data_IF_821902438667
#
_entry.id   IF_821902438667
#
_cell.length_a   1.000
_cell.length_b   1.000
_cell.length_c   1.000
_cell.angle_alpha   90.00
_cell.angle_beta   90.00
_cell.angle_gamma   90.00
#
_symmetry.space_group_name_H-M   'P 1'
#
loop_
_entity.id
_entity.type
_entity.pdbx_description
1 polymer ?
#
# COMPACT_ATOMS: atom_id res chain seq x y z
N UNK A 1 15.64 -2.10 53.56
CA UNK A 1 15.14 -1.56 52.56
C UNK A 1 13.74 -1.05 53.41
N UNK A 2 13.50 0.09 53.60
CA UNK A 2 12.00 1.45 54.58
C UNK A 2 11.19 0.61 53.80
N UNK A 3 10.31 0.36 54.82
CA UNK A 3 8.58 -0.06 54.08
C UNK A 3 8.14 1.01 53.78
N UNK A 4 8.59 2.28 53.93
CA UNK A 4 8.44 3.47 53.71
C UNK A 4 8.49 3.48 52.41
N UNK A 5 9.51 2.94 51.74
CA UNK A 5 10.16 3.42 50.29
C UNK A 5 8.86 2.32 48.76
N UNK A 6 8.64 1.59 49.73
CA UNK A 6 8.06 0.86 49.13
C UNK A 6 6.12 1.47 48.97
N UNK A 7 5.66 2.21 50.38
CA UNK A 7 4.19 2.40 50.06
C UNK A 7 4.23 3.89 49.26
N UNK A 8 5.10 4.58 49.30
CA UNK A 8 5.42 5.54 48.29
C UNK A 8 5.60 4.99 46.49
N UNK A 9 5.74 3.92 46.04
CA UNK A 9 6.50 3.25 44.93
C UNK A 9 5.15 2.67 44.34
N UNK A 10 4.23 2.14 44.90
CA UNK A 10 2.64 1.88 44.29
C UNK A 10 1.54 3.14 43.77
N UNK A 11 1.55 3.94 45.00
CA UNK A 11 0.28 4.79 44.05
C UNK A 11 1.49 5.99 43.00
N UNK A 12 2.69 5.84 42.76
CA UNK A 12 3.54 6.81 41.97
C UNK A 12 3.25 6.21 40.88
N UNK A 13 3.48 4.55 40.66
CA UNK A 13 3.24 3.96 39.41
C UNK A 13 2.55 3.29 38.94
N UNK A 14 1.25 3.58 39.97
CA UNK A 14 -0.46 3.10 39.23
C UNK A 14 -0.81 4.70 38.91
N UNK A 15 -0.28 5.52 39.00
CA UNK A 15 -0.81 7.03 39.06
C UNK A 15 -0.17 7.49 37.62
N UNK A 16 1.21 7.14 37.26
CA UNK A 16 1.71 7.21 35.61
C UNK A 16 1.47 6.14 35.16
N UNK A 17 1.32 5.09 35.32
CA UNK A 17 0.28 4.11 34.66
C UNK A 17 -0.67 4.20 33.74
N UNK A 18 -2.10 5.10 34.53
CA UNK A 18 -2.80 5.88 34.64
C UNK A 18 -2.86 6.69 33.75
N UNK A 19 -2.13 7.61 33.66
CA UNK A 19 -1.92 8.75 32.77
C UNK A 19 -1.08 8.08 31.44
N UNK A 20 -0.47 6.83 31.51
CA UNK A 20 -0.52 6.52 30.37
C UNK A 20 -1.01 5.81 29.53
N UNK A 21 -2.08 4.83 30.26
CA UNK A 21 -3.28 4.49 29.41
C UNK A 21 -4.22 5.05 29.14
N UNK A 22 -4.53 6.27 29.74
CA UNK A 22 -5.32 7.45 28.82
C UNK A 22 -4.94 8.03 28.03
N UNK A 23 -3.48 8.38 28.11
CA UNK A 23 -2.80 8.96 26.63
C UNK A 23 -2.67 7.84 25.44
N UNK A 24 -2.99 6.41 25.73
CA UNK A 24 -3.01 5.40 25.02
C UNK A 24 -4.13 5.35 24.13
N UNK A 25 -5.24 5.65 25.02
CA UNK A 25 -6.82 5.03 24.69
C UNK A 25 -7.16 6.60 23.62
N UNK A 26 -6.56 7.71 23.81
CA UNK A 26 -6.70 9.09 22.76
C UNK A 26 -5.91 8.63 22.11
N UNK A 27 -4.70 8.06 21.84
CA UNK A 27 -3.97 8.04 20.23
C UNK A 27 -4.48 6.74 19.50
N UNK A 28 -5.21 5.49 19.92
CA UNK A 28 -5.82 4.71 19.93
C UNK A 28 -7.08 5.26 19.20
N UNK A 29 -8.25 6.17 19.86
CA UNK A 29 -9.02 6.35 19.45
C UNK A 29 -9.00 7.80 18.18
N UNK A 30 -7.74 8.39 18.15
CA UNK A 30 -7.50 9.15 16.91
C UNK A 30 -6.94 8.75 15.56
N UNK A 31 -6.58 6.95 15.88
CA UNK A 31 -5.90 6.49 14.55
C UNK A 31 -7.79 5.66 14.21
N UNK A 32 -8.62 5.55 15.27
CA UNK A 32 -9.72 5.18 14.37
C UNK A 32 -10.56 6.11 13.81
N UNK A 33 -10.83 7.39 14.58
CA UNK A 33 -11.10 8.43 14.38
C UNK A 33 -10.41 9.15 12.44
N UNK A 34 -9.27 8.84 12.38
CA UNK A 34 -8.53 9.04 10.72
C UNK A 34 -8.73 7.87 10.02
N UNK A 35 -9.41 6.20 10.73
CA UNK A 35 -9.48 5.58 9.73
C UNK A 35 -11.23 5.50 9.24
N UNK A 36 -12.23 6.21 9.88
CA UNK A 36 -13.17 6.44 9.51
C UNK A 36 -13.59 7.14 8.50
N UNK A 37 -12.65 8.44 8.72
CA UNK A 37 -12.48 9.92 7.68
C UNK A 37 -12.43 9.14 6.03
N UNK A 38 -11.30 7.92 6.13
CA UNK A 38 -11.03 7.68 4.79
C UNK A 38 -11.75 6.50 4.38
N UNK A 39 -13.04 6.00 5.08
CA UNK A 39 -13.69 4.88 4.58
C UNK A 39 -14.76 5.92 3.84
N UNK A 40 -15.12 7.01 3.90
CA UNK A 40 -15.90 7.66 2.52
C UNK A 40 -15.13 7.68 1.40
N UNK A 41 -15.95 6.93 0.10
CA UNK A 41 -15.19 7.79 -0.86
C UNK A 41 -15.41 8.64 -1.41
N UNK A 42 -13.90 9.10 -1.83
CA UNK A 42 -13.73 10.36 -2.33
C UNK A 42 -14.26 10.44 -3.62
N UNK A 43 -15.39 11.94 -3.96
CA UNK A 43 -15.72 11.80 -5.16
C UNK A 43 -14.93 12.05 -6.24
N UNK A 44 -13.34 12.71 -6.15
CA UNK A 44 -12.65 12.88 -7.15
C UNK A 44 -11.60 12.40 -6.83
N UNK A 45 -10.65 11.60 -8.22
CA UNK A 45 -9.26 11.45 -7.79
C UNK A 45 -8.20 12.45 -7.30
N UNK A 46 -7.21 13.11 -6.45
CA UNK A 46 -6.41 13.49 -5.97
C UNK A 46 -5.54 13.70 -7.03
N UNK A 47 -4.93 14.92 -7.38
CA UNK A 47 -3.39 15.15 -8.13
C UNK A 47 -2.41 14.75 -7.27
N UNK A 48 -2.22 14.86 -6.39
CA UNK A 48 -0.78 14.45 -5.68
C UNK A 48 -1.54 13.71 -4.09
N UNK A 49 -0.81 12.55 -3.90
CA UNK A 49 -0.84 11.49 -3.12
C UNK A 49 -0.03 12.74 -1.44
N UNK A 50 -1.07 12.54 -0.55
CA UNK A 50 0.10 13.52 0.61
C UNK A 50 -0.20 12.27 1.52
N UNK A 51 0.37 12.24 2.71
CA UNK A 51 0.20 11.30 3.70
C UNK A 51 -1.04 11.53 4.16
N UNK A 52 -1.70 12.38 4.28
CA UNK A 52 -3.28 12.68 4.72
C UNK A 52 -4.45 12.06 3.76
N UNK A 53 -3.71 11.80 2.75
CA UNK A 53 -4.33 11.63 1.45
C UNK A 53 -4.42 9.97 1.30
N UNK A 54 -3.66 9.18 2.43
CA UNK A 54 -3.26 8.07 2.11
C UNK A 54 -4.28 7.40 2.75
N UNK A 55 -4.70 6.20 2.16
CA UNK A 55 -5.51 5.15 2.68
C UNK A 55 -7.16 5.79 1.83
N UNK A 56 -7.54 7.05 1.81
CA UNK A 56 -8.65 7.86 1.18
C UNK A 56 -9.06 6.44 -0.20
N UNK A 57 -10.59 6.28 0.28
CA UNK A 57 -11.17 5.77 -0.78
C UNK A 57 -11.68 6.07 -1.93
N UNK A 58 -11.43 5.35 -2.78
CA UNK A 58 -11.70 6.07 -4.63
C UNK A 58 -12.04 5.02 -5.53
N UNK A 59 -13.60 5.31 -6.16
CA UNK A 59 -13.77 4.82 -7.14
C UNK A 59 -14.38 5.27 -8.59
N UNK A 60 -13.55 4.95 -9.28
CA UNK A 60 -13.40 5.35 -10.95
C UNK A 60 -13.64 4.70 -11.86
N UNK A 61 -14.05 4.84 -13.21
CA UNK A 61 -14.17 3.98 -14.53
C UNK A 61 -13.26 4.05 -15.07
N UNK A 62 -13.12 2.82 -16.14
CA UNK A 62 -11.76 3.16 -16.92
C UNK A 62 -11.36 1.59 -17.53
N UNK A 63 -10.38 2.14 -18.49
CA UNK A 63 -9.85 0.88 -18.96
C UNK A 63 -8.16 0.34 -18.55
N UNK A 64 -7.91 -0.72 -18.49
CA UNK A 64 -6.75 -1.01 -18.24
C UNK A 64 -5.45 -1.58 -19.26
N UNK A 65 -4.44 -0.79 -19.37
CA UNK A 65 -3.96 -0.75 -20.65
C UNK A 65 -2.50 -2.23 -20.64
N UNK A 66 -3.49 -2.72 -20.29
CA UNK A 66 -3.04 -4.54 -20.54
C UNK A 66 -1.50 -4.85 -20.85
N UNK A 67 -0.90 -3.57 -21.95
CA UNK A 67 0.15 -3.90 -22.52
C UNK A 67 1.10 -3.57 -21.44
N UNK A 68 0.82 -2.82 -20.35
CA UNK A 68 1.93 -2.08 -19.84
C UNK A 68 1.88 -3.29 -18.47
N UNK A 69 1.26 -3.53 -18.45
CA UNK A 69 1.41 -4.78 -17.03
C UNK A 69 2.87 -4.43 -16.32
N UNK A 70 2.90 -4.30 -15.27
CA UNK A 70 4.75 -4.33 -14.57
C UNK A 70 4.24 -5.71 -12.99
N UNK A 71 5.27 -6.35 -13.37
CA UNK A 71 5.25 -7.54 -11.96
C UNK A 71 6.13 -6.84 -10.97
N UNK A 72 6.50 -6.66 -10.07
CA UNK A 72 6.86 -5.58 -8.80
C UNK A 72 6.81 -6.89 -7.91
N UNK A 73 8.45 -7.54 -7.68
CA UNK A 73 9.06 -8.61 -6.83
C UNK A 73 10.02 -9.15 -7.24
N UNK A 74 10.39 -10.36 -6.37
CA UNK A 74 9.72 -11.59 -5.38
C UNK A 74 9.28 -11.10 -4.28
N UNK A 75 7.86 -11.34 -3.98
CA UNK A 75 7.36 -10.93 -2.39
C UNK A 75 6.57 -11.98 -1.77
N UNK A 76 6.51 -12.70 -0.70
CA UNK A 76 6.12 -13.40 -0.38
C UNK A 76 4.36 -13.38 -0.17
N UNK A 77 3.88 -14.15 -0.20
CA UNK A 77 2.55 -13.84 -0.22
C UNK A 77 2.06 -13.18 1.43
N UNK A 78 0.90 -12.29 1.48
CA UNK A 78 0.67 -11.40 3.11
C UNK A 78 1.62 -10.47 3.85
N UNK A 79 2.55 -10.26 3.02
CA UNK A 79 3.79 -9.18 3.49
C UNK A 79 3.66 -7.78 3.04
N UNK A 80 3.98 -6.57 3.86
CA UNK A 80 3.72 -5.22 3.31
C UNK A 80 5.19 -5.39 3.83
N UNK A 81 6.15 -4.66 3.24
CA UNK A 81 7.67 -4.34 3.73
C UNK A 81 8.58 -5.08 2.86
N UNK A 82 10.04 -4.44 3.43
CA UNK A 82 11.25 -5.11 2.89
C UNK A 82 11.67 -6.67 3.87
N UNK A 83 11.38 -7.37 3.11
CA UNK A 83 11.92 -8.77 3.80
C UNK A 83 12.72 -9.33 3.17
N UNK A 84 13.98 -9.84 3.47
CA UNK A 84 15.23 -10.76 3.19
C UNK A 84 14.08 -12.16 2.96
N UNK A 85 14.02 -12.96 2.05
CA UNK A 85 13.38 -13.99 2.10
C UNK A 85 14.21 -15.38 2.66
N UNK A 86 13.73 -16.10 3.89
CA UNK A 86 14.37 -17.19 3.96
C UNK A 86 14.28 -18.59 2.63
N UNK A 87 15.08 -19.26 2.74
CA UNK A 87 15.25 -20.31 1.23
C UNK A 87 13.67 -20.81 0.88
N UNK A 88 13.05 -21.04 2.36
CA UNK A 88 11.26 -22.25 2.09
C UNK A 88 10.57 -20.98 1.33
N UNK A 89 10.66 -19.52 1.96
CA UNK A 89 9.95 -18.60 1.40
C UNK A 89 9.97 -17.97 -0.09
N UNK A 90 11.00 -18.77 -0.52
CA UNK A 90 11.37 -18.52 -2.18
C UNK A 90 10.17 -19.29 -3.31
N UNK A 91 9.75 -20.38 -2.55
CA UNK A 91 8.35 -21.17 -3.69
C UNK A 91 7.21 -20.58 -3.16
N UNK A 92 6.66 -19.97 -2.42
CA UNK A 92 5.55 -19.49 -2.03
C UNK A 92 5.74 -18.21 -2.58
N UNK A 93 6.32 -17.29 -3.22
CA UNK A 93 6.64 -16.25 -3.76
C UNK A 93 5.95 -15.67 -4.59
N UNK A 94 5.74 -14.19 -5.08
CA UNK A 94 4.97 -14.07 -6.15
C UNK A 94 5.16 -13.01 -6.46
N UNK A 95 4.32 -11.60 -7.07
CA UNK A 95 4.58 -10.38 -7.87
C UNK A 95 3.38 -9.57 -7.16
N UNK A 96 3.46 -8.30 -7.14
CA UNK A 96 2.52 -7.28 -7.13
C UNK A 96 1.91 -7.08 -8.47
N UNK A 97 0.75 -7.21 -8.92
CA UNK A 97 0.12 -6.72 -10.47
C UNK A 97 0.27 -4.86 -10.45
N UNK A 98 0.95 -4.50 -10.88
CA UNK A 98 0.47 -2.85 -11.20
C UNK A 98 0.14 -2.60 -12.81
N UNK A 99 -0.88 -2.33 -13.07
CA UNK A 99 -1.56 -2.44 -14.51
C UNK A 99 -1.58 -0.49 -14.60
N UNK A 100 -0.82 -0.02 -15.96
CA UNK A 100 -1.94 1.55 -15.57
C UNK A 100 -3.44 1.01 -15.83
N UNK A 101 -4.17 2.04 -15.99
CA UNK A 101 -5.52 2.82 -16.08
C UNK A 101 -6.22 3.73 -16.65
N UNK A 102 -6.58 3.73 -17.68
CA UNK A 102 -6.95 4.59 -18.30
C UNK A 102 -8.31 5.58 -18.15
N UNK A 103 -8.42 6.57 -17.54
CA UNK A 103 -9.75 7.31 -16.68
C UNK A 103 -10.65 7.93 -18.01
N UNK A 104 -11.65 8.22 -18.40
CA UNK A 104 -12.55 9.17 -18.97
C UNK A 104 -11.99 10.44 -19.70
N UNK A 105 -11.18 11.06 -18.46
CA UNK A 105 -10.83 12.48 -18.57
C UNK A 105 -9.20 12.11 -19.71
N UNK A 106 -8.93 11.28 -20.03
CA UNK A 106 -7.78 10.68 -21.13
C UNK A 106 -6.47 10.62 -20.01
N UNK A 107 -6.64 10.86 -18.25
CA UNK A 107 -5.40 10.77 -17.56
C UNK A 107 -5.26 9.29 -16.93
N UNK A 108 -4.01 8.92 -16.99
CA UNK A 108 -3.76 7.26 -16.92
C UNK A 108 -3.09 7.17 -15.37
N UNK A 109 -3.09 6.65 -14.58
CA UNK A 109 -3.00 6.16 -13.29
C UNK A 109 -2.65 4.69 -13.31
N UNK A 110 -1.48 4.54 -11.85
CA UNK A 110 -1.34 3.25 -11.33
C UNK A 110 -2.17 2.18 -10.72
N UNK A 111 -2.61 0.88 -10.78
CA UNK A 111 -3.62 0.27 -10.51
C UNK A 111 -3.09 -1.16 -9.89
N UNK A 112 -2.31 -0.68 -8.32
CA UNK A 112 -2.07 -2.37 -7.97
C UNK A 112 -3.63 -3.50 -7.81
N UNK A 113 -3.41 -4.53 -8.77
CA UNK A 113 -4.39 -5.61 -9.13
C UNK A 113 -4.14 -6.53 -8.41
N UNK A 114 -3.13 -6.00 -7.34
CA UNK A 114 -3.27 -7.34 -5.55
C UNK A 114 -1.59 -8.17 -6.51
N UNK A 115 -1.44 -9.20 -5.38
CA UNK A 115 -0.64 -10.35 -5.81
C UNK A 115 -0.82 -11.61 -6.32
N UNK A 116 0.37 -12.15 -6.90
CA UNK A 116 -0.20 -13.06 -8.07
C UNK A 116 0.97 -14.05 -7.80
N UNK A 117 0.95 -15.14 -7.88
CA UNK A 117 1.52 -16.34 -7.57
C UNK A 117 3.00 -16.35 -8.41
N UNK A 118 4.00 -16.80 -8.42
CA UNK A 118 5.38 -17.32 -9.69
C UNK A 118 4.32 -18.55 -10.35
N UNK A 119 3.62 -19.31 -10.01
CA UNK A 119 2.95 -20.50 -10.39
C UNK A 119 1.81 -19.69 -11.82
N UNK A 120 1.08 -18.87 -11.50
CA UNK A 120 0.17 -18.03 -12.28
C UNK A 120 0.30 -16.98 -13.39
N UNK A 121 1.88 -16.99 -13.20
CA UNK A 121 2.11 -15.60 -14.25
C UNK A 121 2.07 -15.87 -15.36
N UNK A 122 1.70 -17.43 -16.56
CA UNK A 122 1.12 -17.45 -17.61
C UNK A 122 -0.14 -17.44 -17.88
N UNK A 123 -0.69 -17.32 -16.03
CA UNK A 123 -2.44 -16.90 -16.73
C UNK A 123 -2.89 -15.77 -17.30
N UNK A 124 -3.92 -16.04 -18.00
CA UNK A 124 -4.25 -14.88 -18.72
C UNK A 124 -4.91 -13.97 -18.21
N UNK A 125 -4.45 -12.48 -17.73
CA UNK A 125 -5.14 -11.64 -16.60
C UNK A 125 -5.42 -10.44 -17.17
N UNK A 126 -5.55 -10.28 -18.42
CA UNK A 126 -6.41 -9.58 -19.32
C UNK A 126 -8.02 -9.16 -19.06
N UNK A 127 -7.95 -7.68 -18.43
CA UNK A 127 -9.15 -7.46 -18.75
C UNK A 127 -9.85 -6.21 -19.77
N UNK A 128 -10.17 -7.18 -20.53
CA UNK A 128 -11.14 -6.05 -21.97
C UNK A 128 -12.49 -5.59 -21.28
N UNK A 129 -12.19 -3.95 -22.34
CA UNK A 129 -13.20 -2.92 -21.78
C UNK A 129 -13.40 -2.14 -20.78
N UNK A 130 -14.20 -1.44 -20.72
CA UNK A 130 -14.52 -0.32 -19.67
C UNK A 130 -14.77 -0.88 -18.40
N UNK A 131 -14.26 -0.33 -17.15
CA UNK A 131 -14.57 -1.34 -15.85
C UNK A 131 -14.41 -0.39 -14.62
N UNK A 132 -15.37 -0.88 -13.77
CA UNK A 132 -15.13 -0.06 -12.60
C UNK A 132 -14.13 -0.56 -11.42
N UNK A 133 -13.65 0.36 -10.89
CA UNK A 133 -12.26 0.25 -9.72
C UNK A 133 -12.63 0.40 -8.53
N UNK A 134 -12.88 0.08 -7.38
CA UNK A 134 -12.78 0.57 -6.02
C UNK A 134 -11.64 0.11 -5.41
N UNK A 135 -11.14 1.38 -4.64
CA UNK A 135 -9.72 0.97 -4.17
C UNK A 135 -9.15 1.66 -2.97
N UNK A 136 -8.00 1.53 -2.62
CA UNK A 136 -7.17 3.07 -1.39
C UNK A 136 -6.13 3.66 -2.28
N UNK A 137 -6.09 4.76 -1.98
CA UNK A 137 -5.12 5.69 -2.40
C UNK A 137 -3.48 4.82 -1.84
N UNK A 138 -2.38 4.81 -2.11
CA UNK A 138 -1.25 4.31 -1.35
C UNK A 138 -0.04 5.11 -1.86
N UNK A 139 0.68 5.32 -1.21
CA UNK A 139 2.11 5.93 -1.25
C UNK A 139 2.88 4.58 -2.31
N UNK A 140 3.94 5.34 -2.59
CA UNK A 140 5.09 4.37 -3.21
C UNK A 140 5.73 4.07 -2.41
N UNK A 141 6.75 2.84 -2.75
CA UNK A 141 8.20 2.20 -2.16
C UNK A 141 9.42 3.48 -2.39
N UNK A 142 9.76 3.69 -0.79
CA UNK A 142 10.89 4.82 -1.03
C UNK A 142 11.96 3.59 -1.32
N UNK A 143 13.13 4.32 -2.64
CA UNK A 143 13.78 3.88 -2.40
C UNK A 143 15.15 4.26 -1.55
N UNK A 144 15.68 3.10 -0.86
CA UNK A 144 17.16 3.01 0.09
C UNK A 144 17.86 2.11 -0.89
N UNK A 145 19.25 2.45 -0.34
CA UNK A 145 20.30 2.22 -1.24
C UNK A 145 20.31 0.44 -0.52
N UNK A 146 19.83 0.27 0.56
CA UNK A 146 19.78 -1.26 0.42
C UNK A 146 18.93 -1.96 -0.32
N UNK A 147 18.22 -1.93 -1.31
CA UNK A 147 17.51 -2.13 -2.05
C UNK A 147 17.69 -2.71 -3.49
N UNK A 148 17.71 -3.58 -3.85
CA UNK A 148 17.26 -3.77 -5.41
C UNK A 148 16.85 -2.50 -6.16
N UNK A 149 17.97 -2.20 -7.15
CA UNK A 149 17.70 -1.29 -7.98
C UNK A 149 16.41 -1.39 -9.19
N UNK A 150 15.21 -1.03 -9.61
CA UNK A 150 14.23 -0.84 -10.81
C UNK A 150 15.52 -1.06 -12.02
N UNK A 151 14.66 -1.74 -13.02
CA UNK A 151 15.09 -1.76 -14.48
C UNK A 151 14.28 -1.46 -15.37
N UNK A 152 13.67 -0.03 -15.45
CA UNK A 152 12.66 0.07 -15.99
C UNK A 152 12.68 -0.17 -17.68
N UNK A 153 13.58 -0.16 -18.31
CA UNK A 153 14.15 -0.42 -19.80
C UNK A 153 13.91 -2.01 -20.11
N UNK A 154 14.16 -2.94 -18.96
CA UNK A 154 13.94 -4.22 -18.74
C UNK A 154 12.78 -4.80 -18.52
N UNK A 155 11.71 -4.04 -17.46
CA UNK A 155 10.41 -4.10 -17.14
C UNK A 155 11.01 -4.99 -15.47
N UNK A 156 12.03 -4.39 -14.97
CA UNK A 156 12.26 -5.34 -13.96
C UNK A 156 11.62 -4.48 -12.84
N UNK A 157 10.95 -4.73 -12.19
CA UNK A 157 10.89 -4.07 -10.62
C UNK A 157 11.37 -4.47 -9.64
N UNK A 158 12.10 -4.28 -8.62
CA UNK A 158 11.89 -4.72 -7.55
C UNK A 158 10.92 -3.84 -6.14
N UNK A 159 10.97 -2.91 -6.14
CA UNK A 159 10.22 -1.85 -5.44
C UNK A 159 8.69 -0.66 -6.28
N UNK A 160 7.86 -0.47 -5.51
CA UNK A 160 7.31 0.46 -6.47
C UNK A 160 6.95 1.69 -6.11
N UNK A 161 7.60 1.98 -7.21
CA UNK A 161 8.47 3.52 -7.23
C UNK A 161 7.45 4.19 -8.30
N UNK A 162 6.77 4.69 -7.93
CA UNK A 162 5.61 5.31 -8.05
C UNK A 162 6.16 6.33 -9.57
N UNK A 163 7.44 7.27 -9.60
CA UNK A 163 7.48 8.20 -10.67
C UNK A 163 8.74 7.30 -11.62
N UNK A 164 8.99 6.07 -11.45
CA UNK A 164 9.86 5.71 -12.15
C UNK A 164 8.76 4.73 -13.36
N UNK A 165 7.58 4.31 -12.02
CA UNK A 165 6.77 3.98 -13.23
C UNK A 165 5.81 4.32 -13.88
N UNK A 166 5.38 5.36 -13.16
CA UNK A 166 4.69 6.31 -13.78
C UNK A 166 5.39 7.05 -15.44
N UNK A 167 7.18 6.99 -14.89
CA UNK A 167 7.22 7.63 -16.41
C UNK A 167 7.44 6.50 -17.53
N UNK A 168 7.72 5.57 -16.72
CA UNK A 168 7.92 4.65 -18.16
C UNK A 168 6.52 4.03 -18.52
N UNK A 169 5.25 4.12 -18.15
CA UNK A 169 4.18 4.18 -18.84
C UNK A 169 3.17 4.86 -19.22
N UNK A 170 3.66 6.47 -18.73
CA UNK A 170 2.75 7.86 -19.24
C UNK A 170 1.53 8.01 -18.32
N UNK A 171 1.89 7.39 -16.89
CA UNK A 171 0.54 7.72 -16.13
C UNK A 171 1.41 8.75 -15.00
N UNK A 172 0.23 9.39 -14.06
CA UNK A 172 0.58 10.08 -12.90
C UNK A 172 1.28 8.81 -12.01
N UNK A 173 1.88 9.57 -11.09
CA UNK A 173 2.30 8.80 -9.71
C UNK A 173 1.41 8.73 -8.76
N UNK A 174 0.40 8.21 -9.16
CA UNK A 174 -1.13 7.67 -8.53
C UNK A 174 -1.00 6.53 -8.84
N UNK A 175 -0.74 5.72 -7.17
CA UNK A 175 -1.36 4.45 -7.02
C UNK A 175 -2.97 3.99 -6.08
N UNK A 176 -3.35 2.84 -6.80
CA UNK A 176 -4.64 2.93 -6.49
C UNK A 176 -4.56 1.76 -6.18
N UNK A 177 -4.43 0.74 -4.98
CA UNK A 177 -4.79 -0.09 -4.50
C UNK A 177 -5.81 -0.73 -4.30
N UNK A 178 -6.36 -2.05 -5.09
CA UNK A 178 -7.81 -2.30 -5.24
C UNK A 178 -8.24 -3.08 -3.98
N UNK A 179 -8.89 -2.66 -3.47
CA UNK A 179 -9.89 -3.34 -2.61
C UNK A 179 -10.06 -4.75 -2.73
N UNK A 180 -9.83 -5.63 -1.73
CA UNK A 180 -10.48 -7.21 -2.10
C UNK A 180 -12.53 -7.27 -1.94
N UNK A 181 -13.11 -7.20 -2.50
CA UNK A 181 -14.69 -6.74 -2.57
C UNK A 181 -15.00 -5.95 -4.15
N UNK A 182 -15.36 -6.10 -5.26
CA UNK A 182 -16.33 -7.71 -5.51
C UNK A 182 -15.52 -8.47 -6.58
#
# INVERSE_FOLDING_TARGET
>A
MNKINLLWAIPLTTTGLGIWQIQRLQWKQNLIAQAERHQKIAGKLPTEITPEKQFMRIKETGEYINEKEMLCGVRPRNQHGFYLPDIEQITNSGYLCITPFKLPSGKQILVNRGWISRDDLDKDRKVEGSVEIEGCLREGETSNSMRLKNEPENNLWYSVDLNAMAKKTGSEPILVELTAGN
#
